data_IF_312670577955
#
_entry.id   IF_312670577955
#
_cell.length_a   1.000
_cell.length_b   1.000
_cell.length_c   1.000
_cell.angle_alpha   90.00
_cell.angle_beta   90.00
_cell.angle_gamma   90.00
#
_symmetry.space_group_name_H-M   'P 1'
#
loop_
_entity.id
_entity.type
_entity.pdbx_description
1 polymer ?
#
# COMPACT_ATOMS: atom_id res chain seq x y z
N UNK A 1 29.67 22.47 -20.81
CA UNK A 1 29.06 22.55 -19.76
C UNK A 1 27.55 22.85 -19.82
N UNK A 2 26.64 22.14 -19.65
CA UNK A 2 25.64 22.41 -19.91
C UNK A 2 24.52 21.11 -18.38
N UNK A 3 24.76 21.43 -16.95
CA UNK A 3 23.89 20.51 -16.53
C UNK A 3 22.48 20.82 -16.33
N UNK A 4 21.75 19.86 -17.11
CA UNK A 4 20.26 20.67 -17.28
C UNK A 4 19.52 20.25 -15.91
N UNK A 5 19.30 21.35 -14.70
CA UNK A 5 18.90 21.47 -13.26
C UNK A 5 17.96 20.74 -14.12
N UNK A 6 16.81 19.46 -14.05
CA UNK A 6 15.87 18.90 -14.04
C UNK A 6 15.22 19.83 -12.56
N UNK A 7 14.25 20.69 -12.18
CA UNK A 7 13.41 21.14 -11.44
C UNK A 7 13.16 20.04 -10.76
N UNK A 8 13.50 19.78 -9.69
CA UNK A 8 12.74 18.41 -8.59
C UNK A 8 11.54 18.98 -8.63
N UNK A 9 10.58 18.84 -8.40
CA UNK A 9 9.03 19.05 -8.28
C UNK A 9 8.99 18.67 -6.32
N UNK A 10 9.25 19.91 -5.26
CA UNK A 10 9.57 20.17 -4.07
C UNK A 10 8.26 19.18 -3.36
N UNK A 11 7.20 18.71 -4.40
CA UNK A 11 5.98 17.86 -3.79
C UNK A 11 6.42 16.52 -4.47
N UNK A 12 6.01 14.84 -3.57
CA UNK A 12 5.92 13.95 -4.22
C UNK A 12 4.94 13.96 -5.26
N UNK A 13 5.38 13.22 -6.27
CA UNK A 13 4.10 12.83 -7.32
C UNK A 13 2.57 11.74 -7.00
N UNK A 14 1.47 12.45 -6.51
CA UNK A 14 0.74 11.32 -5.77
C UNK A 14 0.63 10.37 -6.90
N UNK A 15 0.52 10.22 -8.25
CA UNK A 15 0.76 9.52 -9.37
C UNK A 15 1.69 8.40 -9.52
N UNK A 16 3.02 8.58 -9.13
CA UNK A 16 3.94 7.77 -8.95
C UNK A 16 3.84 6.82 -7.88
N UNK A 17 3.26 7.49 -6.65
CA UNK A 17 3.00 6.93 -5.51
C UNK A 17 1.91 6.00 -5.84
N UNK A 18 0.84 6.18 -5.98
CA UNK A 18 -0.10 5.10 -6.51
C UNK A 18 0.18 3.79 -7.24
N UNK A 19 0.38 4.23 -8.32
CA UNK A 19 1.35 3.50 -9.16
C UNK A 19 2.09 2.68 -8.64
N UNK A 20 3.30 2.56 -7.55
CA UNK A 20 3.79 1.86 -6.95
C UNK A 20 3.00 1.21 -5.52
N UNK A 21 2.49 2.00 -5.10
CA UNK A 21 0.90 0.98 -3.74
C UNK A 21 0.28 -0.12 -4.47
N UNK A 22 0.25 0.41 -5.90
CA UNK A 22 -0.51 -0.64 -6.50
C UNK A 22 0.30 -1.64 -6.69
N UNK A 23 1.43 -1.40 -7.10
CA UNK A 23 2.60 -2.44 -7.38
C UNK A 23 2.95 -3.56 -6.61
N UNK A 24 3.05 -2.65 -5.29
CA UNK A 24 3.39 -3.05 -4.05
C UNK A 24 2.86 -4.07 -3.82
N UNK A 25 0.80 -3.89 -3.90
CA UNK A 25 -0.35 -4.38 -3.35
C UNK A 25 -0.45 -5.57 -4.23
N UNK A 26 -0.12 -5.46 -5.51
CA UNK A 26 -0.30 -6.77 -6.67
C UNK A 26 0.87 -7.84 -6.42
N UNK A 27 2.15 -6.87 -6.14
CA UNK A 27 2.96 -8.18 -5.55
C UNK A 27 3.03 -9.09 -4.41
N UNK A 28 2.55 -8.20 -3.09
CA UNK A 28 2.53 -9.05 -1.63
C UNK A 28 0.88 -9.87 -1.69
N UNK A 29 -0.37 -9.25 -2.12
CA UNK A 29 -1.20 -10.36 -2.54
C UNK A 29 -1.15 -11.64 -3.61
N UNK A 30 -1.14 -10.96 -4.36
CA UNK A 30 -1.61 -11.47 -5.87
C UNK A 30 0.40 -12.54 -6.41
N UNK A 31 1.19 -11.96 -6.04
CA UNK A 31 2.59 -12.78 -6.45
C UNK A 31 2.76 -11.94 -7.76
N UNK A 32 2.15 -11.10 -8.27
CA UNK A 32 2.91 -10.14 -9.77
C UNK A 32 3.84 -9.27 -9.66
N UNK A 33 4.79 -9.85 -9.90
CA UNK A 33 6.26 -8.92 -9.94
C UNK A 33 5.72 -7.52 -11.20
N UNK A 34 6.40 -6.62 -9.80
CA UNK A 34 6.21 -5.16 -10.34
C UNK A 34 7.37 -4.98 -11.23
N UNK A 35 7.28 -3.77 -12.65
CA UNK A 35 8.20 -3.34 -13.40
C UNK A 35 9.50 -3.15 -13.04
N UNK A 36 9.66 -2.46 -11.34
CA UNK A 36 11.09 -2.09 -10.84
C UNK A 36 10.84 -2.81 -9.41
N UNK A 37 12.00 -2.88 -8.34
CA UNK A 37 11.90 -3.42 -7.14
C UNK A 37 11.28 -2.43 -6.44
N UNK A 38 9.91 -2.68 -5.61
CA UNK A 38 9.56 -2.09 -4.39
C UNK A 38 9.77 -2.99 -2.75
N UNK A 39 10.28 -2.29 -2.38
CA UNK A 39 10.51 -2.51 -1.05
C UNK A 39 9.00 -2.80 -0.32
N UNK A 40 8.69 -3.65 0.98
CA UNK A 40 7.67 -3.76 2.25
C UNK A 40 7.68 -4.71 2.23
N UNK A 41 6.41 -4.83 2.98
CA UNK A 41 6.03 -5.82 4.24
C UNK A 41 4.56 -6.05 4.01
N UNK A 42 4.24 -6.85 4.31
CA UNK A 42 2.70 -7.50 4.56
C UNK A 42 2.08 -7.89 5.90
N UNK A 43 1.64 -7.46 6.32
CA UNK A 43 0.86 -7.71 7.81
C UNK A 43 -0.40 -8.12 7.59
N UNK A 44 -1.03 -8.86 8.79
CA UNK A 44 -2.16 -9.41 8.88
C UNK A 44 -2.79 -8.99 10.49
N UNK A 45 -3.63 -8.85 10.69
CA UNK A 45 -4.05 -8.62 12.42
C UNK A 45 -4.35 -9.85 12.49
N UNK A 46 -4.20 -10.18 13.74
CA UNK A 46 -4.84 -11.76 14.65
C UNK A 46 -6.30 -11.81 13.93
N UNK A 47 -7.01 -11.16 14.53
CA UNK A 47 -8.81 -11.16 14.13
C UNK A 47 -8.89 -11.48 12.69
N UNK A 48 -8.34 -11.27 11.80
CA UNK A 48 -8.70 -12.13 10.57
C UNK A 48 -7.69 -13.18 10.14
N UNK A 49 -6.54 -13.55 10.74
CA UNK A 49 -6.07 -14.82 10.46
C UNK A 49 -6.84 -15.84 11.39
N UNK A 50 -7.68 -15.22 12.26
CA UNK A 50 -8.29 -15.90 12.87
C UNK A 50 -9.76 -16.64 12.53
N UNK A 51 -10.11 -15.59 11.42
CA UNK A 51 -11.85 -15.50 10.73
C UNK A 51 -11.64 -17.09 10.27
N UNK A 52 -10.65 -17.88 10.03
CA UNK A 52 -11.14 -19.49 9.65
C UNK A 52 -11.48 -19.60 7.74
N UNK A 53 -11.88 -20.42 7.49
CA UNK A 53 -12.42 -20.50 6.50
C UNK A 53 -12.06 -20.16 5.36
N UNK A 54 -10.70 -20.13 5.51
CA UNK A 54 -10.41 -19.37 4.16
C UNK A 54 -10.29 -17.52 3.79
N UNK A 55 -11.08 -17.10 4.93
CA UNK A 55 -11.43 -15.95 5.21
C UNK A 55 -10.46 -14.57 4.34
N UNK A 56 -8.89 -15.03 5.37
CA UNK A 56 -8.18 -14.58 4.99
C UNK A 56 -7.25 -14.47 3.63
N UNK A 57 -7.43 -15.85 2.68
CA UNK A 57 -6.86 -15.44 1.38
C UNK A 57 -7.49 -15.18 0.76
N UNK A 58 -9.63 -15.26 1.21
CA UNK A 58 -10.33 -13.90 0.62
C UNK A 58 -9.87 -12.73 0.68
N UNK A 59 -9.45 -11.81 1.75
CA UNK A 59 -9.34 -11.06 2.09
C UNK A 59 -7.92 -10.23 1.46
N UNK A 60 -6.78 -11.41 1.12
CA UNK A 60 -5.45 -10.85 0.93
C UNK A 60 -6.18 -10.66 -0.85
N UNK A 61 -6.59 -11.59 -1.06
CA UNK A 61 -6.78 -11.68 -2.45
C UNK A 61 -7.92 -10.36 -3.01
N UNK A 62 -8.87 -10.20 -2.32
CA UNK A 62 -9.58 -8.72 -2.72
C UNK A 62 -8.63 -7.43 -2.68
N UNK A 63 -8.09 -7.53 -1.55
CA UNK A 63 -7.02 -6.63 -1.23
C UNK A 63 -6.36 -6.34 -2.61
N UNK A 64 -5.33 -7.17 -2.73
CA UNK A 64 -4.64 -7.09 -4.23
C UNK A 64 -5.37 -7.25 -5.67
N UNK A 65 -6.43 -7.01 -5.65
CA UNK A 65 -7.37 -6.61 -6.52
C UNK A 65 -8.41 -5.34 -6.78
N UNK A 66 -8.65 -4.75 -5.75
CA UNK A 66 -9.38 -3.28 -5.59
C UNK A 66 -8.79 -2.65 -6.09
N UNK A 67 -9.56 -2.25 -7.02
CA UNK A 67 -9.43 -0.81 -7.80
C UNK A 67 -10.07 0.56 -7.41
N UNK A 68 -11.37 0.29 -7.14
CA UNK A 68 -11.80 1.50 -6.61
C UNK A 68 -11.65 2.34 -5.48
N UNK A 69 -10.88 3.49 -6.23
CA UNK A 69 -10.51 4.87 -5.84
C UNK A 69 -11.35 5.40 -5.55
N UNK A 70 -11.82 6.24 -4.65
CA UNK A 70 -12.91 7.28 -4.82
C UNK A 70 -12.21 8.59 -3.87
N UNK A 71 -12.69 9.80 -4.16
CA UNK A 71 -12.25 10.75 -3.17
C UNK A 71 -12.99 10.76 -1.64
N UNK A 72 -13.74 9.76 -1.14
CA UNK A 72 -13.52 9.32 0.13
C UNK A 72 -12.72 8.63 0.85
N UNK A 73 -12.61 7.64 -0.15
CA UNK A 73 -11.29 6.87 0.55
C UNK A 73 -9.61 7.10 -0.14
N UNK A 74 -9.69 8.22 -1.27
CA UNK A 74 -8.46 8.63 -1.35
C UNK A 74 -8.03 9.71 -1.88
N UNK A 75 -8.21 10.67 -0.91
CA UNK A 75 -8.52 11.90 -0.80
C UNK A 75 -7.01 12.43 -2.12
N UNK A 76 -5.81 11.65 -1.17
CA UNK A 76 -4.29 12.28 -1.55
C UNK A 76 -4.11 11.67 -3.40
N UNK A 77 -4.48 10.76 -3.57
CA UNK A 77 -5.00 10.39 -4.83
C UNK A 77 -3.71 9.29 -4.78
N UNK A 78 -3.15 8.31 -3.46
CA UNK A 78 -2.15 7.75 -3.23
C UNK A 78 -2.60 6.25 -3.11
N UNK A 79 -3.86 6.05 -3.41
CA UNK A 79 -3.83 4.09 -3.19
C UNK A 79 -3.29 3.59 -1.88
N UNK A 80 -3.23 4.33 -0.90
CA UNK A 80 -2.88 3.88 -0.02
C UNK A 80 -4.06 3.33 1.50
N UNK A 81 -5.82 3.61 0.90
CA UNK A 81 -6.07 2.85 1.80
C UNK A 81 -7.61 2.16 0.82
N UNK A 82 -8.26 1.41 1.48
CA UNK A 82 -9.06 1.01 1.05
C UNK A 82 -9.79 0.19 1.82
N UNK A 83 -11.66 -0.13 1.17
CA UNK A 83 -12.24 -1.32 2.34
C UNK A 83 -12.91 -2.09 1.51
N UNK A 84 -13.05 -3.41 1.46
CA UNK A 84 -14.09 -4.66 0.85
C UNK A 84 -14.59 -5.37 2.14
N UNK A 85 -15.84 -5.75 1.41
CA UNK A 85 -16.89 -6.77 1.55
C UNK A 85 -16.95 -8.01 1.69
N UNK A 86 -16.55 -9.21 2.08
CA UNK A 86 -16.40 -9.83 2.29
C UNK A 86 -17.48 -10.95 3.38
N UNK A 87 -18.13 -11.93 2.46
CA UNK A 87 -19.05 -12.55 3.46
C UNK A 87 -20.24 -11.66 4.16
N UNK A 88 -19.79 -10.68 4.08
CA UNK A 88 -20.96 -9.92 5.62
C UNK A 88 -20.03 -8.95 6.19
N UNK A 89 -18.60 -9.19 6.37
CA UNK A 89 -17.32 -8.82 7.08
C UNK A 89 -16.73 -7.65 6.28
N UNK A 90 -16.98 -6.54 6.79
CA UNK A 90 -15.71 -5.54 6.21
C UNK A 90 -14.48 -5.18 6.18
N UNK A 91 -13.41 -5.34 5.58
CA UNK A 91 -12.03 -5.88 5.60
C UNK A 91 -11.52 -4.29 5.23
N UNK A 92 -10.52 -3.89 6.19
CA UNK A 92 -9.79 -2.67 5.73
C UNK A 92 -8.43 -2.61 5.26
N UNK A 93 -7.87 -2.12 4.34
CA UNK A 93 -6.52 -2.47 4.05
C UNK A 93 -5.60 -1.06 4.23
N UNK A 94 -4.37 -0.96 4.54
CA UNK A 94 -3.73 0.65 4.09
C UNK A 94 -2.19 -0.30 3.79
N UNK A 95 -1.75 1.46 3.23
CA UNK A 95 -0.49 1.37 3.10
C UNK A 95 0.49 2.71 3.86
N UNK A 96 0.83 2.17 5.20
CA UNK A 96 1.73 2.93 5.49
C UNK A 96 3.52 3.18 4.93
N UNK A 97 4.09 4.53 4.90
CA UNK A 97 5.14 4.68 4.21
C UNK A 97 5.68 5.19 4.62
N UNK A 98 7.27 4.60 5.02
CA UNK A 98 8.35 4.94 5.51
C UNK A 98 9.66 4.89 5.07
N UNK A 99 10.61 5.53 5.97
CA UNK A 99 11.51 5.90 5.55
C UNK A 99 12.38 4.46 5.89
N UNK A 100 12.70 3.65 4.32
CA UNK A 100 13.17 2.48 4.81
C UNK A 100 14.90 1.97 5.47
N UNK A 101 15.16 3.06 6.04
CA UNK A 101 16.16 2.67 6.86
C UNK A 101 16.17 3.75 8.75
N UNK A 102 14.95 3.72 8.91
CA UNK A 102 14.40 3.88 10.05
C UNK A 102 13.34 3.36 11.08
N UNK A 103 13.83 2.19 10.89
CA UNK A 103 13.11 0.67 11.77
C UNK A 103 11.64 1.39 12.10
N UNK A 104 10.65 2.37 11.17
CA UNK A 104 9.34 2.25 10.87
C UNK A 104 9.26 3.39 12.16
N UNK A 105 10.49 4.19 12.13
CA UNK A 105 10.49 5.75 12.88
C UNK A 105 9.69 6.89 11.80
N UNK A 106 9.96 7.24 10.74
CA UNK A 106 9.66 7.69 10.25
C UNK A 106 8.73 7.67 8.72
N UNK A 107 7.68 8.48 8.43
CA UNK A 107 7.06 8.11 7.49
C UNK A 107 8.24 8.79 5.99
N UNK A 108 8.48 8.50 5.32
CA UNK A 108 9.11 8.56 3.70
C UNK A 108 8.99 10.03 3.62
N UNK A 109 10.19 11.06 3.50
CA UNK A 109 10.24 12.13 3.02
C UNK A 109 9.92 11.86 1.26
N UNK A 110 10.53 11.18 0.75
CA UNK A 110 10.39 10.71 -0.54
C UNK A 110 9.47 9.73 -0.80
N UNK A 111 8.25 9.80 -0.69
CA UNK A 111 7.29 8.98 -1.20
C UNK A 111 7.41 8.14 -2.10
N UNK A 112 7.40 8.62 -3.42
CA UNK A 112 7.49 8.56 -4.89
C UNK A 112 8.74 7.96 -4.84
N UNK A 113 10.05 7.79 -3.99
CA UNK A 113 11.05 6.97 -4.16
C UNK A 113 11.10 5.68 -4.02
N UNK A 114 11.13 4.68 -4.51
CA UNK A 114 10.66 3.21 -4.06
C UNK A 114 12.52 2.56 -3.38
N UNK A 115 13.19 3.27 -3.74
CA UNK A 115 14.93 3.02 -3.16
C UNK A 115 15.03 3.46 -1.78
N UNK A 116 14.18 4.32 -0.85
CA UNK A 116 13.87 5.16 -0.10
C UNK A 116 12.83 4.74 0.65
N UNK A 117 11.84 4.16 -0.02
CA UNK A 117 10.53 4.22 1.24
C UNK A 117 10.24 2.65 1.44
N UNK A 118 9.85 2.33 2.37
CA UNK A 118 9.40 0.95 3.07
C UNK A 118 8.15 1.10 3.15
N UNK A 119 7.18 0.23 1.91
CA UNK A 119 5.95 0.24 1.78
C UNK A 119 5.18 -0.69 3.05
N UNK A 120 4.51 -0.36 3.84
CA UNK A 120 3.93 -1.56 4.72
C UNK A 120 2.36 -1.96 4.55
N UNK A 121 1.95 -2.93 4.10
CA UNK A 121 0.62 -3.50 3.95
C UNK A 121 -0.04 -3.84 4.73
N UNK A 122 -1.13 -3.38 5.57
CA UNK A 122 -1.79 -3.98 6.52
C UNK A 122 -3.37 -4.16 5.86
N UNK A 123 -3.50 -5.83 6.28
CA UNK A 123 -5.05 -6.00 6.30
C UNK A 123 -5.52 -6.41 7.43
N UNK A 124 -6.84 -5.90 7.57
CA UNK A 124 -7.41 -5.78 8.95
C UNK A 124 -8.91 -6.06 8.97
N UNK A 125 -9.65 -6.50 9.87
CA UNK A 125 -10.51 -6.26 9.79
C UNK A 125 -11.32 -5.10 10.79
N UNK A 126 -12.67 -4.50 10.42
CA UNK A 126 -12.93 -3.04 10.92
C UNK A 126 -12.54 -2.61 11.98
N UNK A 127 -12.90 -3.19 13.30
CA UNK A 127 -12.57 -3.70 14.21
C UNK A 127 -11.21 -3.66 14.83
N UNK A 128 -10.43 -4.03 13.99
CA UNK A 128 -8.75 -3.33 14.64
C UNK A 128 -8.35 -2.27 14.17
N UNK A 129 -9.00 -1.51 13.78
CA UNK A 129 -8.62 -0.22 12.94
C UNK A 129 -8.63 1.19 13.80
#
# INVERSE_FOLDING_TARGET
>A
MTITAQRQTDCPDPSVIAAQNDAFRKLACLGVPPAQPIQGRMHVTRSLMEAGDGFMAEAVKATGMFETFDPENDPEGWHDFGAVDIRGETVFWKLDLYEADSDFRYGAEAPDNPATTMRVLTIMLTRDW
#
